data_IF_053515314714
#
_entry.id   IF_053515314714
#
_cell.length_a   1.000
_cell.length_b   1.000
_cell.length_c   1.000
_cell.angle_alpha   90.00
_cell.angle_beta   90.00
_cell.angle_gamma   90.00
#
_symmetry.space_group_name_H-M   'P 1'
#
loop_
_entity.id
_entity.type
_entity.pdbx_description
1 polymer ?
#
# COMPACT_ATOMS: atom_id res chain seq x y z
N UNK A 1 -2.42 -3.13 -45.24
CA UNK A 1 -3.46 -3.14 -44.10
C UNK A 1 -2.34 -3.31 -42.85
N UNK A 2 -1.97 -2.22 -42.26
CA UNK A 2 -0.62 -2.65 -41.32
C UNK A 2 -1.62 -2.98 -39.98
N UNK A 3 -1.49 -4.37 -39.31
CA UNK A 3 -1.68 -4.54 -38.17
C UNK A 3 -0.91 -3.91 -37.30
N UNK A 4 -2.35 -3.16 -36.50
CA UNK A 4 -1.87 -2.33 -35.24
C UNK A 4 -1.67 -3.67 -34.64
N UNK A 5 -0.40 -3.64 -33.93
CA UNK A 5 0.41 -4.12 -32.83
C UNK A 5 -0.55 -3.87 -31.28
N UNK A 6 -1.54 -4.40 -30.71
CA UNK A 6 -2.42 -4.26 -29.47
C UNK A 6 -0.72 -4.05 -28.20
N UNK A 7 -0.24 -3.38 -27.90
CA UNK A 7 0.77 -2.63 -26.91
C UNK A 7 -0.15 -3.16 -25.76
N UNK A 8 -0.28 -4.29 -24.94
CA UNK A 8 -0.57 -4.72 -23.62
C UNK A 8 0.38 -3.96 -23.01
N UNK A 9 -0.02 -2.93 -22.43
CA UNK A 9 0.42 -2.13 -21.11
C UNK A 9 -0.01 -2.97 -19.95
N UNK A 10 0.40 -3.98 -19.47
CA UNK A 10 0.30 -4.87 -18.42
C UNK A 10 0.91 -3.84 -17.34
N UNK A 11 -0.08 -3.19 -16.42
CA UNK A 11 -0.40 -2.61 -15.03
C UNK A 11 -0.34 -3.72 -14.33
N UNK A 12 0.79 -4.41 -13.77
CA UNK A 12 0.76 -5.70 -12.91
C UNK A 12 1.08 -5.00 -11.52
N UNK A 13 -0.41 -4.83 -10.92
CA UNK A 13 -0.87 -4.57 -9.56
C UNK A 13 -0.17 -5.84 -8.60
N UNK A 14 0.93 -5.67 -7.62
CA UNK A 14 2.01 -6.43 -6.80
C UNK A 14 1.36 -6.26 -5.62
N UNK A 15 0.09 -6.45 -4.95
CA UNK A 15 -0.17 -6.65 -3.81
C UNK A 15 1.02 -7.72 -3.02
N UNK A 16 1.52 -8.79 -3.01
CA UNK A 16 3.01 -9.29 -2.60
C UNK A 16 3.47 -8.44 -1.84
N UNK A 17 3.75 -7.43 -2.44
CA UNK A 17 4.67 -6.43 -1.78
C UNK A 17 4.34 -5.34 -1.53
N UNK A 18 2.86 -4.86 -1.97
CA UNK A 18 2.14 -3.17 -1.28
C UNK A 18 1.47 -3.78 0.27
N UNK A 19 2.51 -3.61 1.47
CA UNK A 19 2.02 -3.36 2.84
C UNK A 19 1.57 -1.85 2.85
N UNK A 20 1.68 -1.53 1.79
CA UNK A 20 1.33 0.32 1.82
C UNK A 20 0.52 0.35 0.93
N UNK A 21 -0.37 2.17 1.51
CA UNK A 21 -0.80 2.67 0.00
C UNK A 21 0.28 3.29 -0.70
N UNK A 22 -0.28 3.29 -1.94
CA UNK A 22 0.44 3.03 -2.84
C UNK A 22 -0.51 4.30 -4.53
N UNK A 23 0.52 5.07 -4.22
CA UNK A 23 0.03 6.30 -5.17
C UNK A 23 1.04 6.23 -6.60
N UNK A 24 0.27 6.86 -7.59
CA UNK A 24 0.56 6.60 -8.59
C UNK A 24 0.52 8.04 -9.53
N UNK A 25 1.31 8.91 -10.09
CA UNK A 25 1.14 9.82 -11.35
C UNK A 25 1.06 9.65 -12.52
N UNK A 26 0.80 10.39 -13.26
CA UNK A 26 0.93 9.92 -15.02
C UNK A 26 0.91 11.22 -15.36
N UNK A 27 1.66 11.16 -16.68
CA UNK A 27 1.83 12.73 -17.03
C UNK A 27 0.63 12.53 -18.46
N UNK A 28 0.27 13.79 -18.90
CA UNK A 28 -0.93 13.90 -19.88
C UNK A 28 -0.19 14.76 -21.37
N UNK A 29 1.21 14.63 -21.45
CA UNK A 29 1.64 14.76 -22.63
C UNK A 29 1.76 13.87 -23.98
N UNK A 30 1.14 14.00 -24.58
CA UNK A 30 1.23 13.18 -26.06
C UNK A 30 2.14 12.21 -26.54
N UNK A 31 1.25 11.19 -26.64
CA UNK A 31 1.61 9.31 -26.49
C UNK A 31 2.76 9.08 -27.69
N UNK A 32 3.53 9.86 -28.06
CA UNK A 32 5.09 9.51 -28.41
C UNK A 32 6.12 9.66 -27.41
N UNK A 33 6.02 10.70 -26.26
CA UNK A 33 7.34 10.48 -25.63
C UNK A 33 6.45 9.91 -24.11
N UNK A 34 5.38 9.16 -24.24
CA UNK A 34 4.40 8.91 -22.44
C UNK A 34 5.04 8.04 -21.96
N UNK A 35 5.90 7.25 -22.05
CA UNK A 35 6.24 5.88 -21.45
C UNK A 35 6.71 5.59 -20.33
N UNK A 36 7.32 6.78 -19.82
CA UNK A 36 8.41 6.48 -18.59
C UNK A 36 8.34 7.28 -17.00
N UNK A 37 6.83 7.25 -16.44
CA UNK A 37 7.12 7.63 -14.87
C UNK A 37 5.83 7.52 -14.24
N UNK A 38 5.53 5.90 -14.22
CA UNK A 38 4.90 5.61 -13.03
C UNK A 38 5.85 5.54 -12.08
N UNK A 39 5.83 6.84 -11.09
CA UNK A 39 6.28 7.10 -10.18
C UNK A 39 5.60 6.33 -8.63
N UNK A 40 6.30 5.26 -8.74
CA UNK A 40 6.20 3.99 -7.32
C UNK A 40 6.75 4.81 -6.24
N UNK A 41 5.54 5.01 -5.22
CA UNK A 41 6.28 6.12 -3.92
C UNK A 41 6.97 4.87 -2.98
N UNK A 42 7.04 3.42 -3.90
CA UNK A 42 7.51 2.43 -2.50
C UNK A 42 8.58 1.64 -3.01
N UNK A 43 9.70 2.47 -2.55
CA UNK A 43 10.87 1.33 -2.05
C UNK A 43 11.08 1.68 -0.37
N UNK A 44 11.49 0.25 -0.21
CA UNK A 44 11.36 -0.20 1.75
C UNK A 44 12.68 1.30 2.05
N UNK A 45 12.20 1.89 2.87
CA UNK A 45 13.82 2.65 2.94
C UNK A 45 13.27 4.36 2.52
N UNK A 46 12.89 4.93 1.21
CA UNK A 46 12.48 6.05 0.50
C UNK A 46 10.93 6.15 0.42
N UNK A 47 10.26 5.53 1.04
CA UNK A 47 8.69 6.10 1.00
C UNK A 47 8.57 7.83 0.73
N UNK A 48 8.32 8.09 -0.16
CA UNK A 48 8.26 10.03 -0.54
C UNK A 48 6.84 9.88 -0.54
N UNK A 49 6.68 10.73 1.02
CA UNK A 49 5.36 11.46 0.93
C UNK A 49 5.11 12.38 -0.21
N UNK A 50 3.87 12.34 -0.86
CA UNK A 50 3.35 13.22 -1.79
C UNK A 50 3.75 14.86 -1.78
N UNK A 51 3.99 15.62 -0.75
CA UNK A 51 4.36 16.61 0.20
C UNK A 51 6.28 16.90 -0.50
N UNK A 52 6.98 15.81 -0.68
CA UNK A 52 8.01 15.48 -1.14
C UNK A 52 7.95 15.97 -2.95
N UNK A 53 6.80 15.01 -3.48
CA UNK A 53 7.15 15.42 -4.68
C UNK A 53 6.58 17.13 -4.99
N UNK A 54 5.58 17.38 -4.29
CA UNK A 54 5.17 18.95 -4.37
C UNK A 54 6.00 19.43 -4.46
N UNK A 55 6.76 19.73 -3.43
CA UNK A 55 8.07 20.60 -3.01
C UNK A 55 9.10 20.56 -4.12
N UNK A 56 9.32 19.55 -5.00
CA UNK A 56 10.47 19.40 -5.68
C UNK A 56 9.75 19.80 -7.04
N UNK A 57 8.94 19.27 -7.62
CA UNK A 57 8.11 19.89 -9.09
C UNK A 57 7.03 21.07 -9.24
N UNK A 58 7.11 21.47 -7.93
CA UNK A 58 6.40 23.09 -8.33
C UNK A 58 5.10 22.56 -8.27
N UNK A 59 3.67 23.32 -7.54
CA UNK A 59 2.22 23.21 -7.39
C UNK A 59 2.00 23.08 -8.84
N UNK A 60 2.11 23.71 -9.81
CA UNK A 60 1.75 24.12 -11.41
C UNK A 60 1.86 22.76 -11.82
N UNK A 61 3.02 22.08 -11.76
CA UNK A 61 3.61 20.74 -12.42
C UNK A 61 2.68 19.49 -12.13
N UNK A 62 2.81 19.60 -10.65
CA UNK A 62 2.05 18.57 -9.86
C UNK A 62 0.61 18.77 -10.20
N UNK A 63 -0.18 19.52 -10.21
CA UNK A 63 -1.55 19.62 -10.93
C UNK A 63 -1.60 19.27 -12.14
N UNK A 64 -0.89 19.27 -13.14
CA UNK A 64 -1.04 18.83 -14.10
C UNK A 64 -1.18 17.20 -14.86
N UNK A 65 -0.47 16.59 -13.51
CA UNK A 65 -0.19 14.94 -13.36
C UNK A 65 -2.19 14.72 -13.06
N UNK A 66 -1.95 13.64 -13.55
CA UNK A 66 -2.94 12.65 -13.09
C UNK A 66 -2.95 12.32 -11.80
N UNK A 67 -3.50 12.04 -10.75
CA UNK A 67 -2.18 12.00 -8.75
C UNK A 67 -3.62 11.09 -8.28
N UNK A 68 -3.18 10.23 -7.94
CA UNK A 68 -4.25 8.61 -7.93
C UNK A 68 -3.39 8.07 -6.61
N UNK A 69 -4.49 7.24 -5.81
CA UNK A 69 -3.90 6.03 -4.86
C UNK A 69 -4.62 5.39 -4.25
N UNK A 70 -4.63 4.51 -3.77
CA UNK A 70 -6.02 3.45 -3.23
C UNK A 70 -5.43 3.17 -1.59
N UNK A 71 -6.33 3.43 -0.41
CA UNK A 71 -6.26 3.30 0.36
C UNK A 71 -7.27 2.21 0.93
N UNK A 72 -6.96 1.00 2.22
CA UNK A 72 -7.96 0.23 2.24
C UNK A 72 -7.98 0.25 3.85
N UNK A 73 -9.11 -0.22 4.48
CA UNK A 73 -10.20 -0.15 5.78
C UNK A 73 -8.66 -0.34 6.94
N UNK A 74 -8.57 0.56 7.54
CA UNK A 74 -7.40 0.83 8.47
C UNK A 74 -7.08 -0.54 9.37
N UNK A 75 -8.14 -1.53 9.51
CA UNK A 75 -7.67 -2.59 10.65
C UNK A 75 -7.32 -3.79 9.38
N UNK A 76 -8.36 -3.93 8.38
CA UNK A 76 -7.77 -5.07 7.16
C UNK A 76 -6.06 -4.71 6.61
N UNK A 77 -6.04 -3.26 6.65
CA UNK A 77 -4.53 -3.21 6.22
C UNK A 77 -3.46 -3.88 7.00
N UNK A 78 -3.59 -3.48 8.73
CA UNK A 78 -2.69 -3.70 9.97
C UNK A 78 -2.72 -5.67 9.48
N UNK A 79 -4.02 -6.26 9.30
CA UNK A 79 -3.94 -7.63 9.80
C UNK A 79 -3.21 -8.17 8.16
N UNK A 80 -3.15 -7.50 7.09
CA UNK A 80 -2.75 -8.11 6.11
C UNK A 80 -1.21 -7.98 6.20
N UNK A 81 -0.50 -6.85 6.83
CA UNK A 81 0.80 -6.26 7.61
C UNK A 81 1.43 -7.31 7.79
N UNK A 82 0.85 -7.72 9.39
CA UNK A 82 0.88 -8.83 9.70
C UNK A 82 1.35 -10.29 9.40
N UNK A 83 0.15 -10.61 8.26
CA UNK A 83 0.07 -11.83 7.47
C UNK A 83 1.43 -11.40 6.68
N UNK A 84 1.23 -10.56 6.18
CA UNK A 84 2.86 -10.22 4.85
C UNK A 84 4.00 -10.68 5.85
N UNK A 85 4.36 -10.10 6.82
CA UNK A 85 5.11 -10.36 7.44
C UNK A 85 5.53 -11.75 8.26
N UNK A 86 4.91 -12.55 8.49
CA UNK A 86 4.72 -14.07 8.77
C UNK A 86 5.31 -14.83 7.50
N UNK A 87 5.04 -14.60 5.95
CA UNK A 87 4.58 -15.06 5.18
C UNK A 87 6.40 -14.58 4.79
N UNK A 88 6.66 -13.41 4.72
CA UNK A 88 8.21 -13.28 4.58
C UNK A 88 9.08 -13.66 5.40
N UNK A 89 8.93 -14.16 6.91
CA UNK A 89 9.81 -14.49 7.84
C UNK A 89 9.81 -15.89 7.70
N UNK A 90 8.95 -16.35 7.14
CA UNK A 90 9.22 -17.96 6.79
C UNK A 90 9.84 -17.84 5.15
N UNK A 91 9.54 -17.53 4.54
CA UNK A 91 10.39 -17.32 3.38
C UNK A 91 11.99 -17.30 3.70
N UNK A 92 12.03 -16.61 4.39
CA UNK A 92 13.62 -15.94 4.74
C UNK A 92 14.09 -16.82 5.53
N UNK A 93 13.83 -17.30 6.44
CA UNK A 93 14.23 -18.61 7.00
C UNK A 93 14.64 -19.68 6.42
N UNK A 94 13.37 -20.00 5.29
CA UNK A 94 14.15 -21.23 4.40
C UNK A 94 14.97 -20.93 3.58
N UNK A 95 15.16 -20.16 3.19
CA UNK A 95 16.73 -19.65 2.18
C UNK A 95 18.20 -19.05 3.09
N UNK A 96 17.48 -18.73 4.40
CA UNK A 96 18.90 -19.13 4.98
C UNK A 96 19.34 -20.37 5.43
N UNK A 97 18.88 -21.70 5.43
CA UNK A 97 19.12 -22.95 5.34
C UNK A 97 19.62 -23.27 4.23
N UNK A 98 19.45 -23.04 3.20
CA UNK A 98 20.21 -23.30 1.96
C UNK A 98 21.23 -22.90 1.31
N UNK A 99 21.71 -21.25 1.77
CA UNK A 99 22.57 -20.57 1.80
C UNK A 99 23.61 -20.89 2.60
N UNK A 100 24.88 -21.43 2.54
CA UNK A 100 25.30 -22.29 3.48
C UNK A 100 26.80 -21.24 3.15
N UNK A 101 26.93 -20.10 2.23
CA UNK A 101 28.19 -19.24 2.41
C UNK A 101 28.37 -18.24 3.84
N UNK A 102 27.43 -17.73 4.61
CA UNK A 102 27.57 -17.12 6.03
C UNK A 102 27.35 -16.07 5.40
N UNK A 103 27.27 -14.98 4.30
CA UNK A 103 26.44 -13.27 4.02
C UNK A 103 25.37 -13.15 4.47
N UNK A 104 24.65 -13.47 5.88
CA UNK A 104 23.41 -12.39 5.94
C UNK A 104 23.42 -11.41 5.98
N UNK A 105 23.30 -10.78 4.91
CA UNK A 105 23.53 -8.87 5.42
C UNK A 105 22.15 -8.76 4.45
N UNK A 106 20.81 -9.68 4.84
CA UNK A 106 19.35 -9.37 4.62
C UNK A 106 19.44 -8.36 5.40
N UNK A 107 18.63 -7.13 4.64
CA UNK A 107 18.48 -5.89 5.16
C UNK A 107 16.65 -6.42 5.75
N UNK A 108 16.09 -7.21 5.25
CA UNK A 108 15.01 -7.48 5.66
C UNK A 108 14.76 -7.83 7.13
N UNK A 109 16.07 -8.07 8.11
CA UNK A 109 15.99 -8.60 9.48
C UNK A 109 15.84 -7.62 10.13
N UNK A 110 16.11 -6.71 9.53
CA UNK A 110 17.07 -5.21 10.13
C UNK A 110 15.68 -4.02 10.15
N UNK A 111 14.46 -4.53 9.61
CA UNK A 111 13.40 -3.57 9.25
C UNK A 111 12.46 -3.67 11.23
N UNK A 112 12.29 -2.94 11.10
CA UNK A 112 11.44 -2.48 12.88
C UNK A 112 10.13 -3.13 12.79
N UNK A 113 8.99 -3.56 11.93
CA UNK A 113 8.11 -4.37 12.08
C UNK A 113 8.52 -5.74 11.85
N UNK A 114 9.86 -5.98 11.39
CA UNK A 114 10.08 -7.69 11.34
C UNK A 114 10.18 -7.99 12.50
N UNK A 115 11.16 -6.90 13.09
CA UNK A 115 11.30 -7.19 14.52
C UNK A 115 10.12 -7.40 15.34
N UNK A 116 9.47 -6.21 15.50
CA UNK A 116 8.08 -6.07 16.09
C UNK A 116 7.38 -7.72 15.98
N UNK A 117 6.93 -7.83 14.66
CA UNK A 117 6.57 -9.58 14.65
C UNK A 117 7.26 -10.47 15.28
N UNK A 118 8.46 -11.19 15.07
CA UNK A 118 9.41 -11.84 15.88
C UNK A 118 8.99 -11.38 17.48
N UNK A 119 9.08 -10.50 18.21
CA UNK A 119 8.92 -10.24 19.20
C UNK A 119 7.73 -10.40 19.83
N UNK A 120 6.53 -10.27 19.38
CA UNK A 120 5.27 -10.30 19.81
C UNK A 120 4.57 -11.45 19.72
N UNK A 121 3.70 -11.32 20.93
CA UNK A 121 2.77 -12.96 21.07
C UNK A 121 1.61 -12.68 20.25
N UNK A 122 1.53 -12.75 18.44
CA UNK A 122 0.36 -12.61 17.86
C UNK A 122 -0.08 -10.89 17.83
N UNK A 123 -0.99 -11.11 16.81
CA UNK A 123 -1.47 -9.99 16.04
C UNK A 123 -1.52 -8.44 17.33
N UNK A 124 -2.46 -9.18 18.10
CA UNK A 124 -2.75 -7.86 19.37
C UNK A 124 -1.59 -7.27 19.82
N UNK A 125 -0.28 -7.77 20.41
CA UNK A 125 1.07 -7.54 20.63
C UNK A 125 1.09 -6.96 19.44
N UNK A 126 1.69 -7.38 18.75
CA UNK A 126 2.39 -6.61 17.21
C UNK A 126 1.68 -5.15 17.19
N UNK A 127 0.50 -4.76 16.87
CA UNK A 127 -0.51 -3.51 16.49
C UNK A 127 0.28 -2.80 18.10
N UNK A 128 0.60 -3.19 18.90
CA UNK A 128 1.35 -2.11 19.85
C UNK A 128 2.92 -2.11 19.95
N UNK A 129 3.34 -2.95 19.29
CA UNK A 129 4.85 -3.21 19.70
C UNK A 129 5.63 -1.44 19.15
N UNK A 130 6.23 -1.07 19.70
CA UNK A 130 7.11 -0.33 19.52
C UNK A 130 8.10 0.30 18.27
N UNK A 131 8.38 -0.95 18.16
CA UNK A 131 9.04 -1.46 16.67
C UNK A 131 8.07 -0.76 15.75
N UNK A 132 7.14 -1.64 15.58
CA UNK A 132 6.33 -1.08 14.73
C UNK A 132 5.53 0.34 14.64
N UNK A 133 5.18 0.89 15.61
CA UNK A 133 5.02 2.37 15.89
C UNK A 133 5.79 3.36 15.54
N UNK A 134 7.21 2.99 15.42
CA UNK A 134 7.72 3.67 14.69
C UNK A 134 8.48 3.37 13.51
N UNK A 135 7.32 2.42 12.68
CA UNK A 135 7.93 1.83 11.51
C UNK A 135 7.00 3.11 10.37
N UNK A 136 7.84 3.23 9.10
CA UNK A 136 6.62 4.32 8.27
C UNK A 136 5.38 3.32 8.12
N UNK A 137 5.24 2.22 7.82
CA UNK A 137 4.00 1.35 7.07
C UNK A 137 2.99 1.50 8.54
N UNK A 138 3.41 2.17 9.85
CA UNK A 138 2.10 2.30 10.96
C UNK A 138 1.70 3.71 10.76
N UNK A 139 2.28 4.32 9.73
CA UNK A 139 1.39 5.91 9.46
C UNK A 139 -0.04 5.71 8.94
N UNK A 140 -0.45 6.79 9.39
CA UNK A 140 -2.29 6.48 8.30
C UNK A 140 -1.85 7.15 7.22
N UNK A 141 -2.92 6.47 6.40
CA UNK A 141 -2.89 6.33 5.29
C UNK A 141 -3.14 7.81 4.86
N UNK A 142 -3.76 9.14 6.00
CA UNK A 142 -4.06 10.29 5.40
C UNK A 142 -2.94 10.94 5.41
N UNK A 143 -1.23 10.78 6.06
CA UNK A 143 -0.28 11.20 5.73
C UNK A 143 0.36 11.31 4.27
N UNK A 144 0.29 10.19 3.90
CA UNK A 144 0.40 9.74 2.21
C UNK A 144 -0.61 10.49 1.13
N UNK A 145 -1.74 10.84 1.61
CA UNK A 145 -2.95 11.78 1.14
C UNK A 145 -2.98 13.21 0.88
N UNK A 146 -2.19 13.56 2.24
CA UNK A 146 -2.43 15.56 2.15
C UNK A 146 -1.68 15.70 3.23
N UNK A 147 -1.74 17.15 2.88
CA UNK A 147 -0.63 18.13 3.70
C UNK A 147 -1.35 19.01 4.61
N UNK A 148 -1.65 18.45 5.98
CA UNK A 148 -2.89 19.06 6.72
C UNK A 148 -4.04 18.50 6.23
N UNK A 149 -4.94 19.48 6.43
CA UNK A 149 -6.63 19.52 5.72
C UNK A 149 -6.33 19.06 4.58
N UNK A 150 -5.39 19.54 3.14
CA UNK A 150 -5.47 19.73 2.15
C UNK A 150 -5.01 18.38 1.41
N UNK A 151 -6.05 17.53 0.42
CA UNK A 151 -5.73 16.82 -0.39
C UNK A 151 -4.52 16.74 -1.42
N UNK A 152 -3.75 16.06 -1.41
CA UNK A 152 -2.47 16.50 -3.15
C UNK A 152 -2.55 15.73 -3.88
N UNK A 153 -3.60 14.36 -3.91
CA UNK A 153 -4.21 14.10 -5.17
C UNK A 153 -5.54 14.12 -5.76
N UNK A 154 -5.48 13.78 -6.84
CA UNK A 154 -6.72 14.21 -7.32
C UNK A 154 -8.24 13.12 -7.37
N UNK A 155 -7.11 11.75 -6.70
CA UNK A 155 -8.43 11.04 -6.96
C UNK A 155 -7.85 9.39 -5.55
N UNK A 156 -8.75 9.38 -4.53
CA UNK A 156 -8.45 8.55 -3.73
C UNK A 156 -9.68 6.71 -3.58
N UNK A 157 -9.14 5.96 -4.41
CA UNK A 157 -10.00 4.68 -4.45
C UNK A 157 -9.79 3.88 -2.98
N UNK A 158 -10.48 2.95 -3.14
CA UNK A 158 -10.72 1.94 -1.63
C UNK A 158 -9.93 0.18 -2.61
N UNK A 159 -9.05 -0.58 -1.57
CA UNK A 159 -9.34 -1.60 -2.50
C UNK A 159 -10.59 -2.76 -2.03
N UNK A 160 -11.53 -2.25 -1.37
CA UNK A 160 -12.89 -2.86 -1.01
C UNK A 160 -13.51 -2.31 -2.28
N UNK A 161 -12.98 -1.31 -2.83
CA UNK A 161 -13.59 -1.17 -4.15
C UNK A 161 -12.89 -1.26 -5.56
N UNK A 162 -11.88 -1.91 -5.69
CA UNK A 162 -11.01 -1.79 -6.26
C UNK A 162 -10.89 -1.44 -7.84
N UNK A 163 -12.24 -2.89 -8.57
CA UNK A 163 -12.56 -2.36 -9.62
C UNK A 163 -13.41 -1.08 -10.44
N UNK A 164 -14.06 -0.59 -9.42
CA UNK A 164 -14.64 0.44 -9.66
C UNK A 164 -14.11 1.32 -9.76
N UNK A 165 -12.89 1.79 -8.57
CA UNK A 165 -12.33 2.85 -8.58
C UNK A 165 -11.26 2.97 -9.25
N UNK A 166 -10.79 1.91 -9.45
CA UNK A 166 -9.72 1.89 -11.05
C UNK A 166 -10.55 2.23 -12.41
N UNK A 167 -11.46 1.54 -13.07
CA UNK A 167 -12.32 1.85 -13.61
C UNK A 167 -12.32 3.78 -14.00
N UNK A 168 -12.98 4.49 -12.54
CA UNK A 168 -12.67 5.51 -12.60
C UNK A 168 -11.50 6.36 -12.92
N UNK A 169 -10.18 5.86 -12.46
CA UNK A 169 -9.11 6.12 -12.72
C UNK A 169 -8.48 6.15 -14.65
N UNK A 170 -8.76 4.72 -15.05
CA UNK A 170 -8.69 4.52 -16.29
C UNK A 170 -9.37 5.30 -16.83
N UNK A 171 -10.91 5.39 -16.37
CA UNK A 171 -11.56 6.76 -17.47
C UNK A 171 -10.96 8.06 -17.36
N UNK A 172 -10.08 8.56 -16.53
CA UNK A 172 -9.95 9.79 -16.45
C UNK A 172 -8.40 10.00 -17.31
N UNK A 173 -7.75 8.91 -17.28
CA UNK A 173 -6.67 8.44 -17.96
C UNK A 173 -6.99 8.75 -19.74
N UNK A 174 -8.30 8.57 -19.68
CA UNK A 174 -8.27 7.90 -21.20
C UNK A 174 -8.11 6.55 -21.68
N UNK A 175 -8.05 5.57 -20.97
CA UNK A 175 -7.94 3.83 -20.64
C UNK A 175 -8.68 3.41 -20.86
N UNK A 176 -8.61 2.17 -21.61
CA UNK A 176 -9.60 1.49 -21.76
C UNK A 176 -10.20 0.93 -21.01
N UNK A 177 -11.24 0.70 -20.40
CA UNK A 177 -11.70 -0.32 -19.04
C UNK A 177 -11.26 -1.72 -19.52
N UNK A 178 -10.59 -2.04 -18.27
CA UNK A 178 -10.21 -3.54 -18.13
C UNK A 178 -10.58 -4.17 -17.01
N UNK A 179 -11.01 -5.69 -17.19
CA UNK A 179 -11.26 -6.07 -16.46
C UNK A 179 -9.95 -6.26 -15.30
N UNK A 180 -10.07 -6.13 -14.35
CA UNK A 180 -8.47 -6.35 -13.22
C UNK A 180 -8.22 -7.94 -13.22
N UNK A 181 -7.15 -8.41 -13.24
CA UNK A 181 -7.13 -9.92 -12.78
C UNK A 181 -6.57 -9.78 -11.32
N UNK A 182 -7.00 -10.72 -10.57
CA UNK A 182 -6.52 -11.08 -9.74
C UNK A 182 -5.65 -11.97 -8.90
N UNK A 183 -4.46 -11.44 -9.29
CA UNK A 183 -2.83 -11.77 -8.58
C UNK A 183 -2.50 -11.65 -7.00
N UNK A 184 -2.83 -12.47 -6.40
CA UNK A 184 -1.76 -13.22 -5.03
C UNK A 184 -3.12 -12.66 -4.09
N UNK A 185 -4.63 -13.48 -4.31
CA UNK A 185 -5.47 -13.22 -3.17
C UNK A 185 -4.82 -14.24 -2.31
N UNK A 186 -4.33 -13.79 -1.09
CA UNK A 186 -4.38 -14.47 0.31
C UNK A 186 -5.44 -15.67 0.63
N UNK A 187 -5.16 -16.62 0.61
CA UNK A 187 -6.40 -17.30 1.62
C UNK A 187 -6.17 -17.07 2.49
N UNK A 188 -7.86 -15.89 2.71
CA UNK A 188 -8.72 -15.89 4.14
C UNK A 188 -9.30 -16.65 4.70
N UNK A 189 -8.41 -17.67 4.87
CA UNK A 189 -8.64 -18.97 5.82
C UNK A 189 -7.75 -19.29 7.21
N UNK A 190 -7.77 -17.83 7.45
CA UNK A 190 -7.51 -17.85 8.78
C UNK A 190 -8.42 -16.40 9.00
N UNK A 191 -10.38 -15.92 8.79
CA UNK A 191 -10.64 -15.45 9.63
C UNK A 191 -10.30 -15.27 11.50
N UNK A 192 -9.33 -14.12 11.83
CA UNK A 192 -8.82 -14.42 13.24
C UNK A 192 -10.49 -14.31 13.68
N UNK A 193 -11.06 -14.90 14.43
CA UNK A 193 -12.50 -15.32 14.53
C UNK A 193 -12.80 -13.86 15.54
N UNK A 194 -13.45 -13.08 14.89
CA UNK A 194 -14.34 -12.03 15.08
C UNK A 194 -14.27 -12.09 16.19
N UNK A 195 -15.10 -13.11 16.88
CA UNK A 195 -16.24 -13.11 17.89
C UNK A 195 -16.01 -13.03 19.31
N UNK A 196 -14.58 -13.29 19.56
CA UNK A 196 -13.58 -13.30 20.84
C UNK A 196 -12.72 -12.34 20.83
N UNK A 197 -11.95 -11.27 21.38
CA UNK A 197 -11.30 -10.44 22.05
C UNK A 197 -10.91 -9.60 21.16
N UNK A 198 -11.75 -8.96 19.85
CA UNK A 198 -11.40 -8.24 18.75
C UNK A 198 -11.84 -6.48 19.84
N UNK A 199 -11.96 -6.34 20.73
CA UNK A 199 -12.95 -5.44 21.49
C UNK A 199 -12.12 -4.09 21.75
N UNK A 200 -10.38 -4.24 22.23
CA UNK A 200 -9.92 -3.70 22.29
C UNK A 200 -8.86 -3.56 21.44
N UNK A 201 -8.48 -4.25 20.43
CA UNK A 201 -7.87 -3.89 19.35
C UNK A 201 -8.27 -2.98 18.31
N UNK A 202 -9.83 -3.25 17.95
CA UNK A 202 -10.42 -2.49 17.22
C UNK A 202 -10.75 -1.02 17.66
N UNK A 203 -10.83 -0.87 18.99
CA UNK A 203 -11.06 0.60 19.73
C UNK A 203 -9.30 1.05 19.59
N UNK A 204 -8.05 0.36 19.77
CA UNK A 204 -6.69 1.23 19.49
C UNK A 204 -6.80 0.93 17.80
N UNK A 205 -7.03 0.32 17.02
CA UNK A 205 -6.87 0.67 15.68
C UNK A 205 -7.37 2.20 15.28
N UNK A 206 -8.69 2.21 15.72
CA UNK A 206 -9.67 3.14 15.57
C UNK A 206 -8.66 4.88 15.96
N UNK A 207 -8.09 4.76 17.60
CA UNK A 207 -7.54 5.67 17.99
C UNK A 207 -6.59 5.88 17.24
N UNK A 208 -5.73 4.69 17.27
CA UNK A 208 -4.70 5.12 16.02
C UNK A 208 -4.95 5.83 14.69
N UNK A 209 -5.70 5.42 14.27
CA UNK A 209 -6.18 5.78 12.99
C UNK A 209 -6.84 6.78 12.65
N UNK A 210 -7.56 7.37 13.43
CA UNK A 210 -8.60 7.95 13.15
C UNK A 210 -9.15 8.80 11.81
N UNK A 211 -7.85 9.74 11.26
CA UNK A 211 -7.73 10.50 10.45
C UNK A 211 -8.22 9.69 9.71
N UNK A 212 -7.96 8.14 9.18
CA UNK A 212 -7.98 7.46 8.14
C UNK A 212 -9.55 6.95 8.35
N UNK A 213 -9.81 7.01 9.30
CA UNK A 213 -11.18 6.57 9.48
C UNK A 213 -12.52 7.85 9.00
N UNK A 214 -12.16 8.79 9.46
CA UNK A 214 -12.61 10.37 9.38
C UNK A 214 -11.98 10.98 7.76
N UNK A 215 -11.36 10.65 7.08
CA UNK A 215 -10.62 10.98 5.90
C UNK A 215 -11.35 10.07 4.81
N UNK A 216 -11.79 9.09 5.17
CA UNK A 216 -12.21 7.78 3.94
C UNK A 216 -13.31 7.78 4.46
N UNK A 217 -13.96 8.26 5.33
CA UNK A 217 -15.28 7.55 5.70
C UNK A 217 -15.66 6.19 5.68
N UNK A 218 -14.41 5.60 6.60
CA UNK A 218 -14.78 3.98 6.78
C UNK A 218 -15.43 3.72 8.31
N UNK A 219 -16.33 2.47 8.46
CA UNK A 219 -16.87 2.16 9.68
C UNK A 219 -16.23 2.10 10.72
N UNK A 220 -16.19 2.09 11.70
CA UNK A 220 -15.46 1.60 12.73
C UNK A 220 -15.36 0.03 12.48
N UNK A 221 -16.36 -0.68 12.61
CA UNK A 221 -16.39 -2.10 12.53
C UNK A 221 -15.86 -2.36 10.92
N UNK A 222 -14.69 -3.83 10.63
CA UNK A 222 -14.34 -3.64 9.09
C UNK A 222 -15.75 -4.75 8.75
#
# INVERSE_FOLDING_TARGET
MPQKRREVVSLSYCPRTCVGTTYYAAAHRSASVLAQFIVKGFTYGNTRLPQKFVQSLGNELWQSYHTFGFVRHPFHRLQSTYAYTATQTKKHRRRSLTNWTGTNNDQFWKWGFVKAYLESDGFSAFIRHPLWLSSPLARPQTDYFYDGNTRLVKHVGRLENLESDFATVAKSLQLPTWELGFENMSDHGSQHDTSQGLGSDLGFVYDSYRSDYDAFGYPKTP
#
